data_IF_838244816374
#
_entry.id   IF_838244816374
#
_cell.length_a   1.000
_cell.length_b   1.000
_cell.length_c   1.000
_cell.angle_alpha   90.00
_cell.angle_beta   90.00
_cell.angle_gamma   90.00
#
_symmetry.space_group_name_H-M   'P 1'
#
loop_
_entity.id
_entity.type
_entity.pdbx_description
1 polymer ?
#
# COMPACT_ATOMS: atom_id res chain seq x y z
N UNK A 1 -4.23 -32.42 -17.80
CA UNK A 1 -4.17 -31.09 -18.33
C UNK A 1 -5.63 -29.94 -18.22
N UNK A 2 -5.36 -29.31 -18.10
CA UNK A 2 -6.38 -27.98 -17.70
C UNK A 2 -7.31 -28.20 -18.67
N UNK A 3 -8.33 -28.55 -18.72
CA UNK A 3 -9.78 -28.53 -20.13
C UNK A 3 -9.68 -26.98 -20.63
N UNK A 4 -10.23 -26.39 -21.74
CA UNK A 4 -10.24 -25.44 -22.08
C UNK A 4 -11.38 -24.30 -21.49
N UNK A 5 -12.43 -25.02 -20.71
CA UNK A 5 -13.21 -24.80 -20.28
C UNK A 5 -13.17 -24.41 -18.55
N UNK A 6 -12.07 -24.88 -18.20
CA UNK A 6 -11.31 -24.63 -16.86
C UNK A 6 -10.32 -23.18 -17.08
N UNK A 7 -9.78 -22.91 -18.03
CA UNK A 7 -9.18 -22.03 -17.85
C UNK A 7 -10.15 -20.30 -18.49
N UNK A 8 -10.78 -20.60 -19.23
CA UNK A 8 -12.00 -19.80 -19.74
C UNK A 8 -12.76 -19.43 -18.41
N UNK A 9 -13.24 -20.22 -17.19
CA UNK A 9 -13.64 -19.90 -16.55
C UNK A 9 -12.83 -19.07 -15.13
N UNK A 10 -11.41 -19.38 -15.08
CA UNK A 10 -10.00 -18.96 -14.68
C UNK A 10 -9.65 -17.41 -15.21
N UNK A 11 -9.96 -17.30 -16.37
CA UNK A 11 -9.54 -16.03 -16.80
C UNK A 11 -10.90 -15.04 -16.52
N UNK A 12 -12.14 -15.44 -16.79
CA UNK A 12 -13.40 -14.52 -16.27
C UNK A 12 -13.40 -14.08 -14.94
N UNK A 13 -13.15 -14.91 -14.18
CA UNK A 13 -13.25 -14.96 -12.79
C UNK A 13 -11.95 -14.09 -11.97
N UNK A 14 -10.90 -14.21 -12.98
CA UNK A 14 -9.80 -12.74 -12.84
C UNK A 14 -10.24 -11.40 -13.39
N UNK A 15 -10.74 -11.37 -14.64
CA UNK A 15 -10.86 -10.21 -15.57
C UNK A 15 -11.79 -9.53 -14.17
N UNK A 16 -13.02 -10.37 -13.81
CA UNK A 16 -14.15 -10.16 -12.49
C UNK A 16 -13.47 -9.31 -11.47
N UNK A 17 -12.33 -10.24 -11.20
CA UNK A 17 -11.74 -9.08 -9.59
C UNK A 17 -10.64 -7.97 -10.31
N UNK A 18 -10.21 -8.01 -11.90
CA UNK A 18 -9.31 -6.62 -12.14
C UNK A 18 -10.00 -5.76 -12.59
N UNK A 19 -11.67 -5.82 -12.81
CA UNK A 19 -12.41 -4.56 -12.90
C UNK A 19 -12.89 -3.75 -11.34
N UNK A 20 -12.88 -4.82 -10.57
CA UNK A 20 -13.07 -4.13 -9.14
C UNK A 20 -11.94 -3.36 -8.37
N UNK A 21 -10.74 -3.88 -8.87
CA UNK A 21 -9.68 -3.94 -7.99
C UNK A 21 -9.15 -2.30 -8.45
N UNK A 22 -9.11 -1.37 -7.63
CA UNK A 22 -8.54 0.03 -7.59
C UNK A 22 -6.87 -0.20 -7.60
N UNK A 23 -6.10 -1.14 -7.01
CA UNK A 23 -4.86 -1.24 -7.48
C UNK A 23 -4.26 -2.85 -7.66
N UNK A 24 -3.74 -3.03 -8.38
CA UNK A 24 -3.17 -4.70 -8.81
C UNK A 24 -1.33 -4.54 -8.03
N UNK A 25 -1.01 -5.44 -7.45
CA UNK A 25 0.25 -5.22 -7.15
C UNK A 25 1.21 -6.54 -7.95
N UNK A 26 2.10 -6.75 -8.18
CA UNK A 26 3.36 -8.23 -8.88
C UNK A 26 3.99 -8.24 -7.72
N UNK A 27 4.23 -9.50 -7.29
CA UNK A 27 4.81 -9.80 -6.32
C UNK A 27 5.44 -11.03 -7.16
N UNK A 28 7.00 -11.40 -6.36
CA UNK A 28 7.30 -12.56 -6.85
C UNK A 28 7.51 -13.33 -5.77
N UNK A 29 7.05 -14.52 -5.59
CA UNK A 29 6.58 -15.50 -4.23
C UNK A 29 8.20 -16.72 -4.49
N UNK A 30 9.07 -16.52 -5.22
CA UNK A 30 10.00 -17.63 -4.90
C UNK A 30 10.49 -17.51 -3.58
N UNK A 31 10.76 -18.89 -3.37
CA UNK A 31 11.54 -18.66 -1.79
C UNK A 31 10.39 -18.78 -0.35
N UNK A 32 8.67 -18.58 -0.58
CA UNK A 32 8.32 -18.66 -0.07
C UNK A 32 7.52 -20.07 0.48
N UNK A 33 7.00 -20.62 1.59
CA UNK A 33 6.53 -21.28 2.04
C UNK A 33 5.04 -21.51 2.26
N UNK A 34 4.02 -22.47 1.84
CA UNK A 34 2.83 -22.60 1.86
C UNK A 34 1.91 -22.02 2.86
N UNK A 35 2.96 -21.92 4.35
CA UNK A 35 2.55 -21.27 5.27
C UNK A 35 2.31 -19.99 5.55
N UNK A 36 3.63 -19.28 4.65
CA UNK A 36 3.91 -18.48 4.74
C UNK A 36 2.90 -17.29 3.53
N UNK A 37 2.44 -17.85 2.57
CA UNK A 37 1.51 -17.92 1.51
C UNK A 37 0.15 -17.39 2.21
N UNK A 38 -0.32 -18.74 3.19
CA UNK A 38 -1.63 -18.54 3.38
C UNK A 38 -1.51 -17.82 4.22
N UNK A 39 -0.54 -17.39 5.34
CA UNK A 39 -0.41 -15.83 6.24
C UNK A 39 -0.66 -14.74 5.60
N UNK A 40 0.16 -13.94 4.80
CA UNK A 40 -0.15 -13.48 3.92
C UNK A 40 -1.46 -12.69 2.89
N UNK A 41 -1.93 -14.19 2.78
CA UNK A 41 -3.14 -14.29 1.65
C UNK A 41 -4.48 -13.37 2.98
N UNK A 42 -4.22 -14.42 4.67
CA UNK A 42 -4.91 -13.70 5.11
C UNK A 42 -5.15 -12.32 6.17
N UNK A 43 -4.03 -11.98 6.13
CA UNK A 43 -3.62 -10.58 5.99
C UNK A 43 -4.45 -9.69 5.13
N UNK A 44 -4.17 -10.09 3.91
CA UNK A 44 -4.67 -8.97 2.45
C UNK A 44 -6.14 -9.63 2.67
N UNK A 45 -6.95 -10.65 3.04
CA UNK A 45 -8.22 -10.45 3.15
C UNK A 45 -9.02 -9.75 4.43
N UNK A 46 -7.92 -9.76 5.35
CA UNK A 46 -8.78 -8.83 6.34
C UNK A 46 -8.77 -7.53 6.04
N UNK A 47 -7.68 -7.02 5.51
CA UNK A 47 -8.13 -5.57 4.67
C UNK A 47 -8.43 -5.74 3.64
N UNK A 48 -9.66 -6.15 3.21
CA UNK A 48 -10.38 -6.48 1.98
C UNK A 48 -9.69 -6.27 0.83
N UNK A 49 -9.16 -6.71 0.28
CA UNK A 49 -7.97 -7.22 -0.57
C UNK A 49 -8.07 -9.03 -1.14
N UNK A 50 -7.23 -9.35 -2.05
CA UNK A 50 -7.61 -10.65 -2.36
C UNK A 50 -5.90 -10.48 -2.96
N UNK A 51 -5.07 -12.11 -2.48
CA UNK A 51 -3.96 -12.69 -3.30
C UNK A 51 -4.03 -14.08 -3.47
N UNK A 52 -3.77 -14.09 -4.98
CA UNK A 52 -4.03 -14.57 -6.05
C UNK A 52 -2.89 -15.35 -6.84
N UNK A 53 -1.99 -16.34 -6.47
CA UNK A 53 -1.24 -17.42 -7.55
C UNK A 53 -1.59 -17.42 -9.17
N UNK A 54 -1.35 -16.33 -10.11
CA UNK A 54 -1.46 -17.16 -11.12
C UNK A 54 -0.75 -17.39 -12.23
N UNK A 55 -0.91 -18.23 -13.24
CA UNK A 55 -0.17 -18.70 -14.64
C UNK A 55 -0.11 -17.40 -15.29
N UNK A 56 1.10 -16.87 -15.45
CA UNK A 56 1.53 -16.10 -16.55
C UNK A 56 0.78 -15.50 -17.85
N UNK A 57 0.55 -16.75 -18.55
CA UNK A 57 -0.18 -16.75 -19.70
C UNK A 57 -1.62 -16.54 -19.74
N UNK A 58 -2.18 -17.17 -18.47
CA UNK A 58 -3.64 -16.61 -17.67
C UNK A 58 -4.08 -15.25 -17.70
N UNK A 59 -2.70 -14.48 -16.58
CA UNK A 59 -2.75 -13.19 -15.87
C UNK A 59 -2.63 -12.37 -17.39
N UNK A 60 -1.54 -12.49 -18.45
CA UNK A 60 -1.38 -11.71 -19.62
C UNK A 60 -2.76 -11.63 -20.52
N UNK A 61 -3.64 -12.65 -20.40
CA UNK A 61 -4.71 -12.56 -21.30
C UNK A 61 -6.13 -11.79 -20.49
N UNK A 62 -5.71 -11.87 -19.39
CA UNK A 62 -7.11 -11.34 -18.37
C UNK A 62 -6.72 -9.81 -18.52
N UNK A 63 -5.65 -9.37 -18.29
CA UNK A 63 -5.12 -8.06 -18.22
C UNK A 63 -5.04 -7.10 -19.48
N UNK A 64 -5.31 -7.87 -20.57
CA UNK A 64 -5.34 -7.66 -22.26
C UNK A 64 -7.10 -6.92 -21.79
N UNK A 65 -6.86 -5.59 -22.61
CA UNK A 65 -8.33 -4.85 -22.78
C UNK A 65 -8.44 -3.83 -21.10
N UNK A 66 -7.96 -3.99 -20.45
CA UNK A 66 -8.10 -3.42 -19.24
C UNK A 66 -7.12 -1.81 -18.73
N UNK A 67 -7.13 -1.45 -18.22
CA UNK A 67 -6.64 -0.39 -17.50
C UNK A 67 -4.95 -1.03 -16.85
N UNK A 68 -4.66 -2.16 -16.57
CA UNK A 68 -3.53 -2.53 -16.07
C UNK A 68 -2.69 -3.30 -16.96
N UNK A 69 -2.83 -3.31 -18.49
CA UNK A 69 -2.46 -3.80 -19.39
C UNK A 69 -0.80 -3.20 -19.29
N UNK A 70 -0.40 -2.60 -18.75
CA UNK A 70 0.71 -1.64 -18.90
C UNK A 70 1.71 -2.94 -18.10
N UNK A 71 1.17 -3.40 -16.83
CA UNK A 71 2.18 -4.88 -16.06
C UNK A 71 2.01 -5.78 -16.75
N UNK A 72 1.79 -6.04 -17.98
CA UNK A 72 2.12 -7.24 -18.74
C UNK A 72 3.39 -7.26 -19.00
N UNK A 73 4.55 -5.95 -19.16
CA UNK A 73 5.86 -6.40 -19.10
C UNK A 73 6.55 -7.03 -17.97
N UNK A 74 5.68 -6.84 -17.35
CA UNK A 74 6.21 -7.44 -15.19
C UNK A 74 5.90 -8.35 -15.20
N UNK A 75 4.84 -9.51 -15.90
CA UNK A 75 4.47 -10.34 -15.70
C UNK A 75 5.79 -11.23 -16.43
N UNK A 76 6.44 -11.86 -15.66
CA UNK A 76 7.92 -12.64 -16.15
C UNK A 76 8.05 -13.17 -14.39
N UNK A 77 8.64 -14.71 -14.68
CA UNK A 77 8.49 -15.58 -13.80
C UNK A 77 7.72 -15.86 -12.69
N UNK A 78 7.99 -16.51 -11.25
CA UNK A 78 6.92 -16.99 -10.70
C UNK A 78 6.68 -15.70 -9.90
N UNK A 79 4.91 -15.39 -10.15
CA UNK A 79 4.17 -14.11 -9.53
C UNK A 79 2.72 -14.48 -9.03
N UNK A 80 2.67 -13.69 -8.14
CA UNK A 80 1.39 -13.52 -7.46
C UNK A 80 0.63 -12.29 -8.46
N UNK A 81 -0.54 -12.23 -7.53
CA UNK A 81 -0.93 -10.72 -7.63
C UNK A 81 -1.91 -9.79 -6.56
N UNK A 82 -1.70 -9.28 -5.94
CA UNK A 82 -2.24 -8.83 -4.88
C UNK A 82 -3.21 -7.38 -5.31
N UNK A 83 -4.50 -7.88 -4.75
CA UNK A 83 -5.37 -7.22 -5.43
C UNK A 83 -6.14 -6.13 -4.44
N UNK A 84 -6.07 -4.72 -4.24
CA UNK A 84 -7.03 -4.39 -3.22
C UNK A 84 -7.90 -3.48 -3.96
N UNK A 85 -9.44 -3.72 -3.37
CA UNK A 85 -10.70 -3.56 -3.92
C UNK A 85 -11.37 -2.10 -3.17
N UNK A 86 -11.44 -1.61 -1.56
CA UNK A 86 -11.56 -0.86 -1.20
C UNK A 86 -10.29 0.48 -0.58
N UNK A 87 -9.33 -0.34 -0.49
CA UNK A 87 -8.11 0.71 -0.49
C UNK A 87 -6.93 0.06 -1.14
N UNK A 88 -6.12 1.23 -1.44
CA UNK A 88 -4.86 0.94 -2.25
C UNK A 88 -3.85 0.71 -1.74
N UNK A 89 -3.84 1.35 -0.50
CA UNK A 89 -2.39 1.46 0.50
C UNK A 89 -2.82 0.24 1.51
N UNK A 90 -3.84 -0.60 2.06
CA UNK A 90 -3.97 -1.66 2.86
C UNK A 90 -3.08 -3.13 2.14
N UNK A 91 -3.19 -3.37 0.62
CA UNK A 91 -2.80 -4.30 0.06
C UNK A 91 -1.14 -3.88 0.31
N UNK A 92 -0.57 -3.19 -0.33
CA UNK A 92 0.97 -2.69 -0.22
C UNK A 92 1.59 -2.41 0.68
N UNK A 93 0.53 -2.12 2.36
CA UNK A 93 1.40 -2.15 3.49
C UNK A 93 1.57 -3.67 4.03
N UNK A 94 0.51 -4.62 3.84
CA UNK A 94 0.82 -5.86 3.99
C UNK A 94 1.68 -6.15 3.45
N UNK A 95 1.66 -6.50 1.80
CA UNK A 95 2.73 -6.90 1.10
C UNK A 95 3.98 -6.53 1.67
N UNK A 96 4.53 -4.94 1.60
CA UNK A 96 5.88 -4.39 2.24
C UNK A 96 5.95 -4.96 3.37
N UNK A 97 5.41 -5.28 4.36
CA UNK A 97 5.72 -5.77 5.79
C UNK A 97 6.15 -6.78 5.68
N UNK A 98 5.58 -8.22 5.17
CA UNK A 98 5.48 -9.23 4.61
C UNK A 98 6.92 -9.56 4.55
N UNK A 99 7.16 -9.00 3.20
CA UNK A 99 8.43 -9.05 2.92
C UNK A 99 9.69 -8.45 3.31
N UNK A 100 9.39 -7.74 4.55
CA UNK A 100 10.28 -7.53 5.30
C UNK A 100 10.95 -8.03 6.73
N UNK A 101 9.24 -8.39 7.24
CA UNK A 101 9.80 -9.74 7.85
C UNK A 101 10.09 -10.97 7.42
N UNK A 102 10.15 -11.15 5.91
CA UNK A 102 10.20 -13.11 5.51
C UNK A 102 11.89 -12.53 4.97
N UNK A 103 11.81 -11.35 4.70
CA UNK A 103 13.26 -10.76 3.65
C UNK A 103 13.50 -11.86 2.51
N UNK A 104 12.55 -12.27 2.42
CA UNK A 104 12.12 -13.16 1.00
C UNK A 104 11.04 -12.21 0.09
N UNK A 105 10.86 -12.48 -1.40
CA UNK A 105 10.45 -12.37 -2.50
C UNK A 105 10.76 -10.48 -2.82
N UNK A 106 10.21 -10.08 -3.58
CA UNK A 106 10.12 -8.38 -4.44
C UNK A 106 9.30 -8.50 -4.99
N UNK A 107 9.22 -7.06 -4.84
CA UNK A 107 7.64 -6.55 -5.73
C UNK A 107 8.36 -5.98 -7.13
N UNK A 108 7.38 -6.45 -8.16
CA UNK A 108 7.94 -6.40 -9.36
C UNK A 108 7.27 -5.06 -9.32
N UNK A 109 6.66 -4.04 -9.17
CA UNK A 109 5.55 -3.34 -9.34
C UNK A 109 4.15 -3.12 -9.11
N UNK A 110 3.36 -2.04 -9.41
CA UNK A 110 2.15 -2.44 -9.08
C UNK A 110 1.36 -1.24 -9.71
N UNK A 111 0.17 -1.33 -10.37
CA UNK A 111 -0.45 -0.09 -11.05
C UNK A 111 -1.90 0.07 -10.20
N UNK A 112 -1.85 1.38 -10.35
CA UNK A 112 -3.03 2.50 -9.78
C UNK A 112 -4.00 2.84 -10.45
N UNK A 113 -5.11 2.64 -10.30
CA UNK A 113 -5.76 3.49 -11.89
C UNK A 113 -5.57 3.61 -13.34
N UNK A 114 -4.56 2.86 -13.97
CA UNK A 114 -3.92 2.84 -14.89
C UNK A 114 -2.95 2.82 -15.05
N UNK A 115 -2.24 3.74 -14.27
CA UNK A 115 -0.79 3.79 -13.90
C UNK A 115 0.47 3.15 -13.49
N UNK A 116 1.35 2.98 -13.86
CA UNK A 116 2.41 1.62 -13.35
C UNK A 116 3.13 2.49 -12.26
N UNK A 117 3.69 1.85 -11.70
CA UNK A 117 3.96 2.41 -10.53
C UNK A 117 5.54 1.74 -9.91
N UNK A 118 6.41 2.23 -10.44
CA UNK A 118 8.17 1.46 -10.01
C UNK A 118 8.01 0.67 -8.55
N UNK A 119 8.78 -0.13 -8.37
CA UNK A 119 9.38 -0.65 -7.03
C UNK A 119 9.57 0.49 -5.61
N UNK A 120 10.23 1.01 -6.65
CA UNK A 120 10.08 2.37 -5.28
C UNK A 120 8.89 3.22 -5.34
N UNK A 121 8.13 3.93 -5.86
CA UNK A 121 7.12 4.16 -5.57
C UNK A 121 5.97 2.90 -4.94
N UNK A 122 5.81 1.83 -5.02
CA UNK A 122 5.30 0.66 -4.76
C UNK A 122 5.32 0.86 -3.36
N UNK A 123 6.91 0.60 -2.63
CA UNK A 123 7.25 1.16 -1.51
C UNK A 123 6.64 2.18 -0.65
N UNK A 124 6.98 3.61 -1.66
CA UNK A 124 6.45 4.33 -0.93
C UNK A 124 5.03 4.76 -0.93
N UNK A 125 4.08 3.76 -1.81
CA UNK A 125 2.79 3.88 -1.01
C UNK A 125 2.33 2.86 -0.05
N UNK A 126 3.23 1.71 0.32
CA UNK A 126 3.20 1.29 1.11
C UNK A 126 3.76 1.49 2.55
N UNK A 127 4.26 3.45 2.79
CA UNK A 127 4.47 4.08 3.52
C UNK A 127 3.55 5.01 3.99
N UNK A 128 2.81 4.88 3.30
CA UNK A 128 1.67 6.07 3.40
C UNK A 128 0.47 6.34 4.43
N UNK A 129 0.06 6.72 5.43
CA UNK A 129 -0.89 6.47 6.20
C UNK A 129 -1.97 6.17 5.74
N UNK A 130 -3.22 5.66 6.40
CA UNK A 130 -4.52 5.35 6.29
C UNK A 130 -4.94 6.10 5.20
N UNK A 131 -6.12 6.27 4.60
CA UNK A 131 -7.13 7.15 4.48
C UNK A 131 -7.26 8.18 5.34
N UNK A 132 -7.55 7.62 6.66
CA UNK A 132 -7.98 8.58 7.34
C UNK A 132 -7.40 10.04 8.13
N UNK A 133 -6.15 9.13 8.18
CA UNK A 133 -4.65 9.91 8.57
C UNK A 133 -4.78 10.82 7.36
N UNK A 134 -5.18 10.36 6.34
CA UNK A 134 -4.59 11.11 5.27
C UNK A 134 -5.29 12.49 5.13
N UNK A 135 -6.90 12.57 5.20
CA UNK A 135 -7.70 13.54 5.77
C UNK A 135 -7.40 14.36 7.05
N UNK A 136 -6.72 13.76 7.66
CA UNK A 136 -6.52 14.51 8.71
C UNK A 136 -5.58 15.20 8.85
N UNK A 137 -4.70 14.64 7.69
CA UNK A 137 -3.34 15.44 8.14
C UNK A 137 -3.63 16.55 6.92
N UNK A 138 -4.34 15.99 5.88
CA UNK A 138 -4.97 17.52 5.02
C UNK A 138 -5.76 18.75 5.52
N UNK A 139 -6.47 18.18 6.49
CA UNK A 139 -7.31 19.33 7.51
C UNK A 139 -6.29 19.92 8.01
N UNK A 140 -5.19 18.91 8.98
CA UNK A 140 -4.58 19.84 9.67
C UNK A 140 -3.44 20.99 8.81
N UNK A 141 -2.85 20.62 7.74
CA UNK A 141 -2.51 21.73 7.58
C UNK A 141 -3.35 22.92 6.65
N UNK A 142 -5.06 23.10 6.15
CA UNK A 142 -5.28 23.76 6.16
C UNK A 142 -5.71 24.69 7.37
N UNK A 143 -5.98 23.80 8.41
CA UNK A 143 -5.65 25.06 9.58
C UNK A 143 -4.18 25.44 10.17
N UNK A 144 -3.05 24.49 9.95
CA UNK A 144 -1.74 25.30 10.37
C UNK A 144 -1.49 26.48 10.06
N UNK A 145 -1.53 27.75 9.07
CA UNK A 145 -1.74 28.98 9.27
C UNK A 145 -2.67 29.74 10.63
N UNK A 146 -3.60 29.06 10.66
CA UNK A 146 -4.21 29.51 11.86
C UNK A 146 -3.59 29.13 13.50
N UNK A 147 -3.18 27.76 13.73
CA UNK A 147 -2.20 27.61 14.44
C UNK A 147 -0.99 28.16 14.56
N UNK A 148 -0.34 28.48 13.44
CA UNK A 148 0.95 29.01 12.96
C UNK A 148 0.10 30.39 14.26
N UNK A 149 -0.27 31.45 14.29
CA UNK A 149 -0.56 32.64 14.59
C UNK A 149 -0.47 32.64 15.95
N UNK A 150 -1.46 32.00 16.32
CA UNK A 150 -1.94 31.51 17.77
C UNK A 150 -0.59 31.24 18.09
N UNK A 151 0.31 30.05 17.88
CA UNK A 151 1.06 29.39 18.63
C UNK A 151 2.31 30.77 18.65
N UNK A 152 2.45 31.72 17.47
CA UNK A 152 3.60 32.70 18.05
C UNK A 152 3.12 33.63 18.98
N UNK A 153 1.76 34.23 18.86
CA UNK A 153 1.48 34.93 20.16
C UNK A 153 1.70 34.17 21.66
N UNK A 154 1.38 32.90 21.79
CA UNK A 154 1.39 32.01 23.25
C UNK A 154 2.85 31.65 23.41
N UNK A 155 3.50 31.96 22.17
CA UNK A 155 5.01 31.71 22.48
C UNK A 155 5.85 32.51 23.13
N UNK A 156 5.36 33.77 23.14
CA UNK A 156 5.61 35.37 23.47
C UNK A 156 5.39 34.95 25.14
N UNK A 157 4.25 34.86 25.35
CA UNK A 157 3.60 34.54 26.70
C UNK A 157 4.58 32.98 27.33
N UNK A 158 4.87 32.46 26.64
CA UNK A 158 5.69 31.35 27.56
C UNK A 158 7.12 31.24 27.64
N UNK A 159 7.83 32.13 26.95
CA UNK A 159 9.00 32.58 26.88
C UNK A 159 8.84 33.46 28.63
N UNK A 160 8.35 34.72 28.27
CA UNK A 160 8.03 35.19 29.52
C UNK A 160 7.79 34.38 31.05
N UNK A 161 7.13 33.59 30.78
CA UNK A 161 6.95 32.87 32.25
C UNK A 161 7.94 31.92 32.13
N UNK A 162 8.53 31.16 31.38
CA UNK A 162 9.85 30.18 31.77
C UNK A 162 10.81 31.17 32.14
N UNK A 163 11.20 32.84 31.59
CA UNK A 163 12.34 33.51 32.37
C UNK A 163 11.88 34.09 33.42
N UNK A 164 11.05 34.22 34.08
CA UNK A 164 10.27 34.81 35.69
C UNK A 164 10.96 33.10 36.64
N UNK A 165 10.37 31.78 36.13
CA UNK A 165 10.99 30.47 36.57
C UNK A 165 12.27 30.02 36.55
N UNK A 166 13.15 30.67 35.38
CA UNK A 166 14.37 30.90 35.29
C UNK A 166 15.30 31.65 36.60
N UNK A 167 14.58 32.46 36.67
CA UNK A 167 14.97 33.94 37.67
C UNK A 167 14.96 33.80 39.11
N UNK A 168 14.11 32.63 39.19
CA UNK A 168 13.18 32.20 40.75
C UNK A 168 14.47 30.91 41.05
N UNK A 169 14.47 30.50 40.13
CA UNK A 169 15.02 28.74 40.48
C UNK A 169 16.69 29.42 40.95
N UNK A 170 17.15 30.45 40.23
CA UNK A 170 18.26 31.16 40.20
C UNK A 170 18.69 31.46 41.40
N UNK A 171 17.47 32.35 42.20
CA UNK A 171 17.77 32.76 43.11
C UNK A 171 17.21 31.91 44.57
N UNK A 172 17.08 30.38 44.01
CA UNK A 172 16.59 29.47 45.06
C UNK A 172 17.71 29.17 45.10
N UNK A 173 18.53 28.75 44.23
CA UNK A 173 20.00 27.61 44.67
C UNK A 173 21.13 28.46 45.19
#
# INVERSE_FOLDING_TARGET
MATKAFKSEKIDALKAKIEKAQVAIVTEYKGYTVEEITALRRSIQKDGGDYTVVKNTLAKIAVKGTPYEILTEKLTGPIALAFGFSDPVSPAKAVSKFIKDTKKGVILGAALDGKLLTEAETKALANLPSREELYAKMLGCVNSPATGIVGSINAVMAQLTRAMAAVRDQKAA
#
